data_IF_919959279315
#
_entry.id   IF_919959279315
#
_cell.length_a   1.000
_cell.length_b   1.000
_cell.length_c   1.000
_cell.angle_alpha   90.00
_cell.angle_beta   90.00
_cell.angle_gamma   90.00
#
_symmetry.space_group_name_H-M   'P 1'
#
loop_
_entity.id
_entity.type
_entity.pdbx_description
1 polymer ?
#
# COMPACT_ATOMS: atom_id res chain seq x y z
N UNK A 1 -16.06 37.76 11.60
CA UNK A 1 -14.80 36.84 10.95
C UNK A 1 -15.50 35.79 10.01
N UNK A 2 -15.45 35.16 9.47
CA UNK A 2 -15.95 33.95 9.20
C UNK A 2 -14.97 33.21 9.00
N UNK A 3 -15.24 31.21 9.60
CA UNK A 3 -13.94 31.16 9.60
C UNK A 3 -14.25 29.16 9.41
N UNK A 4 -13.66 28.77 8.26
CA UNK A 4 -14.17 27.49 7.79
C UNK A 4 -13.06 26.84 8.70
N UNK A 5 -13.21 25.57 8.74
CA UNK A 5 -12.52 24.47 9.43
C UNK A 5 -12.78 23.14 8.63
N UNK A 6 -11.84 22.60 8.37
CA UNK A 6 -11.32 21.54 7.95
C UNK A 6 -11.81 20.55 9.08
N UNK A 7 -12.88 19.56 9.09
CA UNK A 7 -13.01 18.43 9.75
C UNK A 7 -12.53 16.85 9.45
N UNK A 8 -12.55 16.09 10.28
CA UNK A 8 -12.37 14.60 9.79
C UNK A 8 -11.53 14.46 8.97
N UNK A 9 -10.22 15.13 8.99
CA UNK A 9 -9.20 14.62 7.95
C UNK A 9 -8.88 13.37 7.78
N UNK A 10 -8.57 12.69 6.56
CA UNK A 10 -8.08 11.32 6.38
C UNK A 10 -6.49 11.65 6.39
N UNK A 11 -5.30 10.44 6.62
CA UNK A 11 -4.27 10.44 6.75
C UNK A 11 -3.97 9.46 5.88
N UNK A 12 -2.66 9.88 5.24
CA UNK A 12 -1.52 8.85 4.38
C UNK A 12 -0.58 9.45 4.61
N UNK A 13 0.61 8.52 4.64
CA UNK A 13 1.95 8.32 5.31
C UNK A 13 2.64 8.17 4.35
N UNK A 14 3.36 9.31 3.35
CA UNK A 14 4.55 8.93 2.10
C UNK A 14 5.85 9.23 2.97
N UNK A 15 6.81 8.63 2.45
CA UNK A 15 8.43 8.66 2.90
C UNK A 15 8.81 7.94 2.28
N UNK A 16 10.17 7.97 1.53
CA UNK A 16 11.31 7.50 1.45
C UNK A 16 12.11 6.37 2.87
N UNK A 17 11.45 4.80 2.36
CA UNK A 17 12.41 3.89 3.37
C UNK A 17 13.20 4.48 4.23
N UNK A 18 14.22 4.95 3.84
CA UNK A 18 15.51 5.70 3.60
C UNK A 18 16.53 6.55 3.16
N UNK A 19 17.43 7.40 4.00
CA UNK A 19 18.18 8.27 3.30
C UNK A 19 19.28 7.84 1.84
N UNK A 20 19.35 6.44 2.25
CA UNK A 20 20.36 5.85 1.55
C UNK A 20 20.24 4.21 1.47
N UNK A 21 21.26 3.65 0.29
CA UNK A 21 21.24 2.12 0.11
C UNK A 21 20.22 2.15 -0.22
N UNK A 22 18.83 2.78 -0.87
CA UNK A 22 17.49 2.17 -1.39
C UNK A 22 17.90 1.31 -2.86
N UNK A 23 18.37 1.94 -3.11
CA UNK A 23 18.94 0.88 -4.61
C UNK A 23 19.77 -0.54 -4.77
N UNK A 24 20.44 -0.77 -3.58
CA UNK A 24 20.78 -1.79 -3.50
C UNK A 24 20.15 -2.81 -2.48
N UNK A 25 19.07 -2.55 -1.37
CA UNK A 25 18.01 -2.90 -0.78
C UNK A 25 17.12 -3.65 -1.59
N UNK A 26 16.70 -2.66 -2.65
CA UNK A 26 15.62 -2.92 -3.58
C UNK A 26 16.23 -3.84 -4.29
N UNK A 27 17.75 -3.98 -5.00
CA UNK A 27 17.92 -5.01 -5.88
C UNK A 27 17.87 -6.71 -5.41
N UNK A 28 18.28 -6.32 -3.74
CA UNK A 28 18.16 -7.83 -3.49
C UNK A 28 16.30 -8.00 -3.18
N UNK A 29 15.13 -7.31 -2.24
CA UNK A 29 13.92 -7.53 -2.87
C UNK A 29 13.57 -7.60 -3.84
N UNK A 30 14.17 -7.46 -4.98
CA UNK A 30 13.20 -7.43 -6.43
C UNK A 30 13.98 -9.39 -6.62
N UNK A 31 14.83 -9.32 -6.52
CA UNK A 31 15.80 -10.69 -6.78
C UNK A 31 14.72 -12.07 -6.20
N UNK A 32 14.45 -11.45 -4.38
CA UNK A 32 13.45 -12.51 -3.77
C UNK A 32 12.21 -12.67 -4.48
N UNK A 33 11.35 -11.34 -4.52
CA UNK A 33 10.14 -11.21 -5.49
C UNK A 33 10.17 -12.13 -6.49
N UNK A 34 11.35 -12.29 -7.36
CA UNK A 34 10.83 -12.71 -8.61
C UNK A 34 11.43 -14.23 -8.41
N UNK A 35 12.21 -14.14 -7.55
CA UNK A 35 12.12 -16.31 -7.55
C UNK A 35 11.29 -16.60 -6.59
N UNK A 36 10.73 -15.80 -5.48
CA UNK A 36 9.44 -16.53 -5.45
C UNK A 36 8.39 -16.46 -6.14
N UNK A 37 8.29 -16.24 -7.07
CA UNK A 37 6.94 -16.00 -8.13
C UNK A 37 7.05 -17.35 -8.89
N UNK A 38 8.33 -17.81 -9.34
CA UNK A 38 8.91 -18.86 -9.71
C UNK A 38 8.66 -20.52 -8.83
N UNK A 39 8.71 -19.89 -7.37
CA UNK A 39 9.18 -21.23 -6.71
C UNK A 39 7.72 -21.79 -6.43
N UNK A 40 6.80 -20.48 -5.53
CA UNK A 40 5.38 -20.45 -4.98
C UNK A 40 3.90 -21.05 -6.19
N UNK A 41 4.66 -22.38 -6.26
CA UNK A 41 2.97 -22.47 -7.62
C UNK A 41 1.71 -22.66 -6.68
N UNK A 42 1.36 -22.42 -5.60
CA UNK A 42 0.37 -22.06 -5.08
C UNK A 42 -0.34 -20.64 -5.34
N UNK A 43 0.88 -19.51 -5.10
CA UNK A 43 0.39 -18.63 -5.68
C UNK A 43 -0.10 -18.40 -6.44
N UNK A 44 1.11 -18.77 -7.65
CA UNK A 44 0.41 -18.30 -9.24
C UNK A 44 -0.84 -19.21 -9.52
N UNK A 45 -1.43 -20.21 -8.62
CA UNK A 45 -2.44 -20.90 -8.97
C UNK A 45 -3.92 -20.13 -8.65
N UNK A 46 -3.28 -19.34 -6.95
CA UNK A 46 -4.50 -18.61 -6.80
C UNK A 46 -4.35 -17.13 -7.27
N UNK A 47 -3.39 -16.90 -7.84
CA UNK A 47 -3.25 -15.43 -9.01
C UNK A 47 -4.33 -15.65 -9.76
N UNK A 48 -3.76 -16.56 -10.82
CA UNK A 48 -4.73 -16.67 -11.80
C UNK A 48 -6.19 -16.75 -11.85
N UNK A 49 -6.98 -17.17 -10.55
CA UNK A 49 -8.35 -17.14 -10.19
C UNK A 49 -8.80 -15.31 -9.55
N UNK A 50 -7.58 -15.23 -8.98
CA UNK A 50 -8.37 -13.60 -8.17
C UNK A 50 -7.42 -12.38 -8.27
N UNK A 51 -6.73 -12.68 -9.17
CA UNK A 51 -5.68 -11.83 -9.50
C UNK A 51 -4.88 -11.35 -10.98
N UNK A 52 -5.78 -11.82 -12.19
CA UNK A 52 -5.56 -12.34 -13.32
C UNK A 52 -5.11 -11.76 -14.36
N UNK A 53 -3.46 -12.45 -14.58
CA UNK A 53 -2.42 -11.84 -15.02
C UNK A 53 -1.20 -11.11 -14.53
N UNK A 54 -1.25 -10.95 -13.13
CA UNK A 54 -0.33 -10.70 -12.14
C UNK A 54 0.15 -11.84 -11.22
N UNK A 55 1.10 -11.41 -10.14
CA UNK A 55 0.99 -12.79 -9.23
C UNK A 55 0.93 -11.79 -7.70
N UNK A 56 0.14 -12.27 -6.90
CA UNK A 56 0.35 -12.33 -5.44
C UNK A 56 0.83 -13.22 -4.59
N UNK A 57 1.86 -12.89 -3.52
CA UNK A 57 1.98 -14.22 -2.79
C UNK A 57 0.87 -14.27 -1.48
N UNK A 58 -0.17 -13.30 -1.40
CA UNK A 58 -1.36 -13.17 -0.60
C UNK A 58 -2.05 -14.06 0.08
N UNK A 59 -2.48 -15.49 -1.39
CA UNK A 59 -3.18 -16.24 -0.71
C UNK A 59 -2.32 -17.64 -0.84
N UNK A 60 -0.71 -17.78 -0.63
CA UNK A 60 -0.10 -18.44 -0.48
C UNK A 60 0.99 -18.33 1.04
N UNK A 61 1.60 -17.14 0.93
CA UNK A 61 2.74 -16.78 1.28
C UNK A 61 2.43 -15.58 1.50
N UNK A 62 1.63 -15.36 2.82
CA UNK A 62 1.67 -13.80 3.09
C UNK A 62 2.06 -13.35 4.47
N UNK A 63 3.38 -14.26 4.94
CA UNK A 63 4.06 -13.61 6.24
C UNK A 63 5.66 -13.64 5.88
N UNK A 64 6.04 -13.35 4.73
CA UNK A 64 7.19 -12.78 4.59
C UNK A 64 8.43 -12.32 5.02
N UNK A 65 8.15 -11.74 6.22
CA UNK A 65 9.03 -11.32 6.99
C UNK A 65 9.34 -12.17 7.88
N UNK A 66 8.60 -13.41 8.28
CA UNK A 66 9.06 -14.51 8.68
C UNK A 66 9.90 -15.29 8.03
N UNK A 67 10.03 -15.42 6.71
CA UNK A 67 10.69 -16.57 5.58
C UNK A 67 11.80 -15.45 5.32
N UNK A 68 11.83 -15.09 5.68
CA UNK A 68 13.27 -14.05 4.55
C UNK A 68 14.21 -13.48 5.53
N UNK A 69 15.51 -13.25 5.89
CA UNK A 69 15.54 -12.21 6.48
C UNK A 69 16.00 -10.44 5.61
N UNK A 70 15.78 -10.36 4.64
CA UNK A 70 15.46 -9.34 3.70
C UNK A 70 14.20 -8.76 4.26
N UNK A 71 13.25 -9.14 4.15
CA UNK A 71 11.87 -8.58 4.37
C UNK A 71 11.67 -8.54 5.84
N UNK A 72 12.26 -9.17 6.69
CA UNK A 72 12.63 -8.88 8.29
C UNK A 72 12.88 -7.64 8.46
N UNK A 73 14.56 -7.33 7.60
CA UNK A 73 15.14 -6.33 7.33
C UNK A 73 14.21 -4.92 6.96
N UNK A 74 12.96 -5.39 5.83
CA UNK A 74 11.96 -4.31 5.86
C UNK A 74 11.27 -4.42 6.62
N UNK A 75 10.90 -5.38 7.90
CA UNK A 75 9.76 -4.73 8.66
C UNK A 75 10.18 -3.87 9.62
N UNK A 76 11.84 -3.95 10.46
CA UNK A 76 12.62 -3.41 11.08
C UNK A 76 12.38 -1.60 10.82
N UNK A 77 12.61 -1.44 9.18
CA UNK A 77 13.18 -0.28 8.81
C UNK A 77 11.59 0.35 8.78
N UNK A 78 10.48 -0.25 8.44
CA UNK A 78 9.15 0.11 8.54
C UNK A 78 8.62 0.54 10.00
N UNK A 79 9.00 0.16 11.12
CA UNK A 79 8.92 0.14 12.36
C UNK A 79 8.55 2.54 12.40
N UNK A 80 9.39 2.64 12.06
CA UNK A 80 9.95 3.64 12.19
C UNK A 80 8.76 4.81 11.54
N UNK A 81 8.36 4.58 10.46
CA UNK A 81 7.17 5.22 9.68
C UNK A 81 5.72 4.65 9.87
N UNK A 82 6.24 3.23 10.89
CA UNK A 82 4.43 2.99 11.61
C UNK A 82 4.30 3.89 13.12
N UNK A 83 5.43 4.26 13.56
CA UNK A 83 5.48 4.87 14.74
C UNK A 83 4.82 6.58 14.61
N UNK A 84 5.72 7.59 13.40
CA UNK A 84 5.28 8.16 12.83
C UNK A 84 3.70 8.13 12.64
N UNK A 85 3.16 7.13 11.56
CA UNK A 85 1.78 7.30 11.46
C UNK A 85 1.14 7.48 12.19
N UNK A 86 1.29 6.14 14.01
CA UNK A 86 0.61 5.73 14.67
C UNK A 86 0.54 7.36 15.60
N UNK A 87 1.32 8.01 15.81
CA UNK A 87 1.36 9.14 16.58
C UNK A 87 0.50 10.62 15.72
N UNK A 88 0.51 10.72 14.41
CA UNK A 88 -0.17 11.46 13.30
C UNK A 88 -1.39 11.45 13.89
N UNK A 89 -2.16 9.70 13.80
CA UNK A 89 -3.76 9.28 14.20
C UNK A 89 -4.05 9.41 15.45
N UNK A 90 -2.84 10.37 16.57
CA UNK A 90 -3.18 9.79 17.86
C UNK A 90 -3.83 8.70 18.72
N UNK A 91 -3.45 7.51 18.38
CA UNK A 91 -4.09 6.09 18.97
C UNK A 91 -3.47 6.29 20.32
N UNK A 92 -4.61 5.84 21.16
CA UNK A 92 -4.10 5.23 22.17
C UNK A 92 -3.89 3.51 22.10
N UNK A 93 -2.77 3.23 21.98
CA UNK A 93 -2.42 1.98 22.67
C UNK A 93 -2.41 1.22 23.78
N UNK A 94 -2.50 1.76 24.73
CA UNK A 94 -2.47 1.31 26.24
C UNK A 94 -1.76 0.10 26.19
N UNK A 95 -0.51 0.53 26.20
CA UNK A 95 1.00 -0.43 26.43
C UNK A 95 0.62 -1.76 25.20
N UNK A 96 0.01 -1.78 24.32
CA UNK A 96 -0.02 -2.63 23.48
C UNK A 96 1.21 -2.45 22.38
N UNK A 97 0.90 -3.17 20.92
CA UNK A 97 1.80 -2.66 19.57
C UNK A 97 0.89 -3.09 18.91
N UNK A 98 1.52 -2.32 17.60
CA UNK A 98 0.89 -2.66 16.41
C UNK A 98 1.98 -3.39 16.06
N UNK A 99 1.61 -5.20 15.36
CA UNK A 99 2.59 -5.81 15.23
C UNK A 99 2.04 -5.96 13.39
N UNK A 100 3.04 -6.24 12.76
CA UNK A 100 3.23 -6.63 11.51
C UNK A 100 2.58 -7.94 11.12
N UNK A 101 0.72 -8.57 11.03
CA UNK A 101 0.31 -9.68 10.61
C UNK A 101 0.75 -10.18 9.47
N UNK A 102 0.68 -9.44 8.43
CA UNK A 102 0.74 -9.91 7.27
C UNK A 102 2.28 -9.13 6.33
N UNK A 103 2.55 -9.98 5.51
CA UNK A 103 3.46 -9.07 4.79
C UNK A 103 3.98 -9.95 3.32
N UNK A 104 3.23 -9.52 1.86
CA UNK A 104 3.47 -10.29 1.00
C UNK A 104 3.47 -9.84 -0.54
N UNK A 105 4.16 -10.34 -1.31
CA UNK A 105 4.60 -10.00 -3.22
C UNK A 105 3.24 -9.51 -3.87
N UNK A 106 3.61 -8.26 -4.50
CA UNK A 106 2.70 -8.15 -5.59
C UNK A 106 3.36 -7.27 -6.98
N UNK A 107 3.15 -8.52 -8.05
CA UNK A 107 3.83 -8.79 -9.49
C UNK A 107 2.95 -8.46 -10.09
N UNK A 108 3.02 -6.86 -10.84
CA UNK A 108 1.54 -6.14 -11.52
C UNK A 108 2.32 -6.20 -12.85
N UNK A 109 2.07 -7.07 -13.73
CA UNK A 109 2.31 -6.74 -15.26
C UNK A 109 1.93 -5.94 -16.20
N UNK A 110 1.57 -5.23 -17.73
CA UNK A 110 0.60 -4.50 -18.20
C UNK A 110 -0.73 -5.02 -17.94
N UNK A 111 -1.74 -4.65 -18.00
CA UNK A 111 -3.28 -4.47 -17.94
C UNK A 111 -3.67 -5.35 -17.00
N UNK A 112 -2.54 -5.44 -15.97
CA UNK A 112 -3.59 -5.77 -14.41
C UNK A 112 -3.74 -4.25 -13.62
N UNK A 113 -4.54 -5.21 -12.83
CA UNK A 113 -5.56 -4.30 -12.29
C UNK A 113 -5.47 -4.84 -10.69
N UNK A 114 -5.39 -4.25 -9.76
CA UNK A 114 -5.98 -4.19 -8.43
C UNK A 114 -6.96 -3.43 -8.01
N UNK A 115 -8.23 -4.02 -7.68
CA UNK A 115 -9.62 -3.35 -7.96
C UNK A 115 -9.75 -2.90 -6.60
N UNK A 116 -11.40 -1.54 -6.19
CA UNK A 116 -11.18 -1.44 -5.23
C UNK A 116 -11.87 -2.34 -4.08
N UNK A 117 -11.08 -2.05 -2.88
CA UNK A 117 -10.94 -3.03 -1.60
C UNK A 117 -10.51 -2.06 -0.57
N UNK A 118 -10.42 -3.10 0.91
CA UNK A 118 -9.99 -2.22 2.30
C UNK A 118 -9.33 -3.83 2.88
N UNK A 119 -9.01 -3.44 3.73
CA UNK A 119 -8.31 -4.79 4.74
C UNK A 119 -9.08 -4.63 6.26
N UNK A 120 -10.19 -5.49 5.93
CA UNK A 120 -10.68 -5.67 7.51
C UNK A 120 -9.89 -6.92 8.43
N UNK A 121 -10.38 -6.53 9.50
CA UNK A 121 -9.43 -6.81 10.98
C UNK A 121 -7.87 -6.60 10.67
N UNK A 122 -7.45 -5.09 9.85
CA UNK A 122 -6.36 -4.94 10.30
C UNK A 122 -6.78 -3.67 10.53
N UNK A 123 -5.36 -2.85 11.63
CA UNK A 123 -5.82 -0.97 11.67
C UNK A 123 -4.80 -0.43 10.94
N UNK A 124 -3.34 -1.14 10.37
CA UNK A 124 -2.69 0.04 10.00
C UNK A 124 -2.44 -0.79 8.03
N UNK A 125 -2.38 -0.07 6.89
CA UNK A 125 -2.14 -1.06 6.24
C UNK A 125 -1.01 -0.26 4.98
N UNK A 126 -0.36 -0.93 4.51
CA UNK A 126 0.46 -0.20 3.50
C UNK A 126 1.19 -0.99 2.38
N UNK A 127 2.30 -0.40 1.97
CA UNK A 127 3.24 -0.66 0.89
C UNK A 127 4.66 -0.09 0.26
N UNK A 128 5.38 -0.90 0.29
CA UNK A 128 6.85 -0.62 -0.02
C UNK A 128 6.89 -0.81 -1.51
N UNK A 129 7.23 -0.09 -2.52
CA UNK A 129 7.48 0.03 -3.87
C UNK A 129 9.08 -0.39 -4.24
N UNK A 130 9.26 -1.91 -4.32
CA UNK A 130 10.30 -1.99 -5.27
C UNK A 130 10.79 -1.85 -6.07
N UNK A 131 9.89 -1.64 -7.58
CA UNK A 131 10.03 -1.55 -8.87
C UNK A 131 9.14 -0.85 -9.40
N UNK A 132 9.28 0.17 -9.78
CA UNK A 132 8.00 1.18 -10.41
C UNK A 132 8.51 1.65 -11.59
N UNK A 133 8.32 1.52 -12.68
CA UNK A 133 8.46 1.69 -14.19
C UNK A 133 8.08 2.92 -14.43
N UNK A 134 8.91 3.56 -15.08
CA UNK A 134 8.11 5.43 -15.32
C UNK A 134 6.68 5.04 -15.86
N UNK A 135 5.58 5.61 -15.43
CA UNK A 135 4.26 6.12 -15.84
C UNK A 135 3.15 4.60 -15.51
N UNK A 136 3.99 3.58 -14.50
CA UNK A 136 3.68 3.04 -13.92
C UNK A 136 2.47 3.51 -12.50
N UNK A 137 0.99 2.57 -12.05
CA UNK A 137 0.01 3.27 -11.67
C UNK A 137 0.26 2.86 -9.66
N UNK A 138 0.35 4.46 -9.30
CA UNK A 138 0.06 4.33 -8.08
C UNK A 138 -1.14 4.18 -7.22
N UNK A 139 -1.14 4.07 -5.84
CA UNK A 139 -2.35 3.88 -5.11
C UNK A 139 -3.57 4.72 -4.97
N UNK A 140 -4.88 4.52 -5.87
CA UNK A 140 -5.56 5.50 -5.57
C UNK A 140 -6.43 5.06 -4.67
N UNK A 141 -6.79 6.30 -3.90
CA UNK A 141 -8.16 6.29 -2.79
C UNK A 141 -9.17 6.83 -2.93
N UNK A 142 -10.56 6.15 -2.29
CA UNK A 142 -11.80 6.62 -2.68
C UNK A 142 -11.89 7.33 -1.24
N UNK A 143 -12.45 8.96 -1.17
CA UNK A 143 -13.11 9.81 0.07
C UNK A 143 -14.19 8.77 1.13
N UNK A 144 -14.11 8.42 2.12
CA UNK A 144 -14.45 7.95 2.52
C UNK A 144 -15.99 8.21 3.54
N UNK A 145 -15.91 9.55 3.12
CA UNK A 145 -17.26 10.18 3.04
C UNK A 145 -18.70 10.01 1.71
N UNK A 146 -19.13 8.90 1.82
CA UNK A 146 -19.76 8.32 0.52
C UNK A 146 -21.22 8.97 0.59
N UNK A 147 -21.66 9.37 1.69
CA UNK A 147 -23.12 9.66 1.94
C UNK A 147 -23.17 11.03 1.71
N UNK A 148 -21.81 12.03 1.19
CA UNK A 148 -21.83 13.20 0.39
C UNK A 148 -22.18 13.11 -1.27
N UNK A 149 -21.94 11.92 -1.84
CA UNK A 149 -22.48 11.47 -3.47
C UNK A 149 -23.89 11.74 -3.28
N UNK A 150 -24.62 11.38 -2.91
CA UNK A 150 -26.31 11.30 -2.47
C UNK A 150 -26.74 12.70 -3.51
N UNK A 151 -26.08 14.04 -3.23
CA UNK A 151 -26.82 15.26 -3.84
C UNK A 151 -25.31 16.25 -3.85
N UNK A 152 -24.09 15.76 -3.92
CA UNK A 152 -23.43 16.75 -4.19
C UNK A 152 -22.90 16.94 -5.91
N UNK A 153 -23.02 18.41 -5.98
CA UNK A 153 -22.72 18.64 -7.17
C UNK A 153 -20.85 18.55 -7.63
N UNK A 154 -20.31 18.39 -8.71
CA UNK A 154 -19.49 18.21 -9.40
C UNK A 154 -18.27 18.93 -8.89
N UNK A 155 -16.98 18.38 -8.10
CA UNK A 155 -16.26 19.21 -7.79
C UNK A 155 -15.40 19.77 -8.75
N UNK A 156 -14.85 21.18 -8.66
CA UNK A 156 -13.33 22.01 -9.74
C UNK A 156 -12.74 20.90 -9.90
N UNK A 157 -11.84 21.09 -11.28
CA UNK A 157 -10.97 20.21 -11.92
C UNK A 157 -10.00 20.91 -10.72
N UNK A 158 -9.56 22.35 -10.41
CA UNK A 158 -8.50 22.35 -9.44
C UNK A 158 -8.97 22.06 -7.52
N UNK A 159 -9.67 21.67 -7.23
CA UNK A 159 -10.38 21.38 -6.13
C UNK A 159 -8.94 20.84 -5.42
N UNK A 160 -8.94 21.75 -3.90
CA UNK A 160 -7.92 20.92 -3.34
C UNK A 160 -8.02 19.58 -3.17
N UNK A 161 -7.06 18.25 -2.63
CA UNK A 161 -6.91 17.24 -2.24
C UNK A 161 -8.29 16.73 -1.45
N UNK A 162 -8.34 17.25 -0.38
CA UNK A 162 -9.33 17.25 0.57
C UNK A 162 -10.60 17.13 0.40
N UNK A 163 -10.78 18.13 -1.12
CA UNK A 163 -12.29 17.99 -1.23
C UNK A 163 -12.35 17.07 -3.09
N UNK A 164 -11.26 16.76 -3.32
CA UNK A 164 -11.37 15.05 -4.10
C UNK A 164 -12.42 14.17 -3.82
N UNK A 165 -13.20 13.62 -4.82
CA UNK A 165 -13.49 12.04 -4.13
C UNK A 165 -12.52 11.22 -4.20
N UNK A 166 -11.59 11.55 -5.29
CA UNK A 166 -10.50 10.37 -5.45
C UNK A 166 -9.22 11.01 -5.30
N UNK A 167 -7.96 10.47 -4.40
CA UNK A 167 -7.14 10.69 -4.47
C UNK A 167 -5.65 9.73 -5.17
N UNK A 168 -4.77 10.06 -6.25
CA UNK A 168 -3.65 9.20 -6.09
C UNK A 168 -2.19 9.81 -5.75
N UNK A 169 -1.82 8.29 -4.68
CA UNK A 169 -0.27 8.55 -4.16
C UNK A 169 0.61 8.11 -5.36
N UNK A 170 1.42 8.79 -6.24
CA UNK A 170 2.22 8.46 -7.47
C UNK A 170 3.42 6.84 -6.41
N UNK A 171 3.11 5.69 -7.31
CA UNK A 171 4.53 4.93 -6.77
C UNK A 171 5.74 5.58 -7.11
N UNK A 172 6.80 5.56 -6.37
CA UNK A 172 8.15 5.61 -6.28
C UNK A 172 8.99 4.74 -6.17
N UNK A 173 9.72 4.11 -6.91
CA UNK A 173 11.05 2.58 -6.05
C UNK A 173 11.40 3.19 -4.43
N UNK A 174 11.43 2.53 -3.56
CA UNK A 174 11.89 3.13 -2.43
C UNK A 174 11.32 3.47 -1.48
N UNK A 175 9.49 3.87 -2.11
CA UNK A 175 8.95 4.90 -0.93
C UNK A 175 8.01 3.53 0.00
N UNK A 176 7.75 4.13 1.10
CA UNK A 176 6.75 4.03 2.26
C UNK A 176 5.31 4.69 1.68
N UNK A 177 4.34 3.71 1.77
CA UNK A 177 2.58 4.51 1.73
C UNK A 177 2.10 3.43 3.04
N UNK A 178 1.49 4.40 4.08
CA UNK A 178 0.74 3.46 5.04
C UNK A 178 -0.57 4.69 4.80
N UNK A 179 -1.78 3.90 5.46
CA UNK A 179 -2.77 4.13 5.44
C UNK A 179 -3.92 3.36 6.69
N UNK A 180 -4.75 3.71 7.42
CA UNK A 180 -5.55 3.09 7.88
C UNK A 180 -6.50 2.14 7.07
N UNK A 181 -6.85 0.87 7.75
CA UNK A 181 -7.05 -0.22 6.98
C UNK A 181 -8.50 -0.38 6.07
N UNK A 182 -9.59 0.65 7.25
CA UNK A 182 -10.78 0.81 6.62
C UNK A 182 -10.72 1.79 5.19
N UNK A 183 -9.20 2.48 4.84
CA UNK A 183 -9.28 3.12 3.55
C UNK A 183 -9.59 2.75 2.37
N UNK A 184 -11.03 3.02 1.82
CA UNK A 184 -10.75 1.95 0.60
C UNK A 184 -10.02 2.57 -0.70
N UNK A 185 -9.25 1.90 -1.22
CA UNK A 185 -8.06 1.83 -2.67
C UNK A 185 -8.58 0.78 -3.74
N UNK A 186 -7.49 1.85 -4.80
CA UNK A 186 -7.27 0.44 -5.49
C UNK A 186 -5.64 0.43 -6.36
N UNK A 187 -5.43 -0.43 -7.02
CA UNK A 187 -4.14 0.25 -7.86
C UNK A 187 -5.19 -0.01 -9.59
N UNK A 188 -4.90 1.17 -10.31
CA UNK A 188 -5.18 1.34 -11.49
C UNK A 188 -4.37 0.47 -12.51
N UNK A 189 -5.26 0.10 -13.45
CA UNK A 189 -5.08 -0.98 -15.01
C UNK A 189 -3.26 -0.50 -14.99
N UNK A 190 -1.96 -1.30 -15.30
CA UNK A 190 -0.85 -0.64 -15.16
C UNK A 190 -0.86 -0.79 -16.73
N UNK A 191 -0.54 0.33 -17.09
CA UNK A 191 -0.58 0.32 -18.78
C UNK A 191 0.88 0.45 -19.80
N UNK A 192 1.99 0.33 -18.90
CA UNK A 192 3.39 0.08 -19.20
C UNK A 192 3.80 -1.28 -19.74
N UNK A 193 4.33 -1.44 -20.50
CA UNK A 193 5.49 -2.56 -21.14
C UNK A 193 6.18 -2.89 -20.18
N UNK A 194 5.84 -3.19 -18.78
CA UNK A 194 7.05 -3.11 -17.64
C UNK A 194 6.25 -3.73 -16.64
N UNK A 195 6.57 -4.35 -15.75
CA UNK A 195 6.37 -5.12 -14.15
C UNK A 195 6.64 -3.95 -13.25
N UNK A 196 5.85 -3.51 -12.27
CA UNK A 196 5.62 -2.98 -11.47
C UNK A 196 5.52 -4.01 -10.37
N UNK A 197 6.62 -3.80 -8.64
CA UNK A 197 6.79 -4.90 -7.65
C UNK A 197 6.98 -4.20 -6.38
N UNK A 198 5.78 -4.57 -5.78
CA UNK A 198 5.69 -3.91 -4.58
C UNK A 198 5.42 -5.09 -3.47
N UNK A 199 5.54 -4.52 -2.27
CA UNK A 199 5.26 -5.46 -1.15
C UNK A 199 4.52 -4.72 -0.16
N UNK A 200 3.05 -5.51 0.04
CA UNK A 200 1.71 -5.16 0.78
C UNK A 200 2.36 -5.59 2.02
N UNK A 201 2.21 -4.90 3.28
CA UNK A 201 1.72 -5.31 4.53
C UNK A 201 0.91 -4.72 5.44
N UNK A 202 0.17 -5.91 6.30
CA UNK A 202 -0.93 -5.28 7.36
C UNK A 202 -0.37 -5.53 8.43
N UNK A 203 -0.72 -4.55 10.12
CA UNK A 203 -0.71 -4.50 11.28
C UNK A 203 -1.75 -4.28 12.04
N UNK A 204 -1.96 -5.07 12.87
CA UNK A 204 -3.14 -5.78 13.40
C UNK A 204 -2.59 -4.89 14.93
N UNK A 205 -3.65 -4.58 15.93
CA UNK A 205 -3.49 -3.89 17.24
C UNK A 205 -3.72 -5.48 18.30
N UNK A 206 -2.82 -5.80 19.36
CA UNK A 206 -2.87 -7.20 20.01
C UNK A 206 -2.71 -6.40 21.76
#
# INVERSE_FOLDING_TARGET
RVTIRRLFPTFVHVAPLQRSGVAAFNARLLRECLQLRLDDSAGRRWSQRNYPGGYTSYGSQSRMQRMSPTFAALERKLQRHLRTFVGALEFELDGRELVMTDCWVNIMPRHVVHGLHLHPGSTVSGTYYVRTPRGAPGLKFEDPRLDRYMAAPPRRATASVDARTWHTVPARAGQVVLFESWLRHEVPTNTVDAERVSISFNYSWF
#
